data_IF_170665814496
#
_entry.id   IF_170665814496
#
_cell.length_a   1.000
_cell.length_b   1.000
_cell.length_c   1.000
_cell.angle_alpha   90.00
_cell.angle_beta   90.00
_cell.angle_gamma   90.00
#
_symmetry.space_group_name_H-M   'P 1'
#
loop_
_entity.id
_entity.type
_entity.pdbx_description
1 polymer ?
#
# COMPACT_ATOMS: atom_id res chain seq x y z
N UNK A 1 29.86 19.01 21.85
CA UNK A 1 28.72 19.08 22.71
C UNK A 1 27.95 17.61 22.33
N UNK A 2 27.85 16.90 23.38
CA UNK A 2 26.94 15.09 23.10
C UNK A 2 25.86 15.20 22.04
N UNK A 3 25.48 14.82 20.97
CA UNK A 3 24.60 15.22 20.08
C UNK A 3 23.17 14.22 20.44
N UNK A 4 22.30 14.60 21.83
CA UNK A 4 21.42 13.96 22.24
C UNK A 4 20.98 13.16 21.22
N UNK A 5 20.77 11.51 21.57
CA UNK A 5 19.72 11.36 20.38
C UNK A 5 18.20 11.26 20.66
N UNK A 6 17.77 11.91 19.53
CA UNK A 6 16.41 12.07 19.47
C UNK A 6 15.75 10.82 19.29
N UNK A 7 14.58 10.63 20.06
CA UNK A 7 13.76 9.59 20.28
C UNK A 7 12.73 9.91 19.83
N UNK A 8 11.62 9.04 19.60
CA UNK A 8 10.52 8.70 18.77
C UNK A 8 9.85 7.22 19.15
N UNK A 9 8.65 7.46 19.92
CA UNK A 9 7.64 6.57 20.25
C UNK A 9 6.49 6.60 19.26
N UNK A 10 6.23 5.39 18.56
CA UNK A 10 4.83 5.54 18.18
C UNK A 10 4.23 3.94 18.89
N UNK A 11 2.98 4.39 19.70
CA UNK A 11 2.14 3.39 19.99
C UNK A 11 0.77 3.57 18.97
N UNK A 12 0.54 1.88 18.95
CA UNK A 12 -0.33 1.89 18.18
C UNK A 12 -1.79 0.76 18.33
N UNK A 13 -2.94 1.24 18.13
CA UNK A 13 -4.43 0.47 18.61
C UNK A 13 -5.04 0.18 17.00
N UNK A 14 -5.92 -0.93 16.92
CA UNK A 14 -6.99 -0.73 15.94
C UNK A 14 -8.01 -0.83 16.68
N UNK A 15 -9.06 0.37 16.06
CA UNK A 15 -10.38 0.77 16.30
C UNK A 15 -11.31 0.81 15.08
N UNK A 16 -12.14 -0.23 14.92
CA UNK A 16 -13.08 -0.59 13.92
C UNK A 16 -12.34 -0.47 12.44
N UNK A 17 -11.39 -1.72 12.35
CA UNK A 17 -10.43 -1.76 11.34
C UNK A 17 -9.81 -0.66 10.43
N UNK A 18 -9.70 0.32 11.23
CA UNK A 18 -8.38 1.21 10.81
C UNK A 18 -7.09 1.37 11.97
N UNK A 19 -6.09 1.62 11.75
CA UNK A 19 -5.15 1.65 12.59
C UNK A 19 -4.81 2.86 13.38
N UNK A 20 -4.75 3.66 14.15
CA UNK A 20 -4.13 4.27 14.73
C UNK A 20 -3.18 4.30 15.46
N UNK A 21 -2.14 5.22 15.47
CA UNK A 21 -0.93 5.48 15.67
C UNK A 21 -1.00 6.88 16.53
N UNK A 22 -0.37 6.77 17.42
CA UNK A 22 -0.11 7.80 18.42
C UNK A 22 1.56 8.11 18.68
N UNK A 23 2.24 9.40 17.78
CA UNK A 23 3.43 9.38 17.64
C UNK A 23 4.12 10.79 18.78
N UNK A 24 4.70 10.44 19.55
CA UNK A 24 5.76 11.33 20.34
C UNK A 24 6.82 11.42 20.47
N UNK A 25 7.45 12.46 20.85
CA UNK A 25 8.82 12.50 21.01
C UNK A 25 9.67 13.78 19.61
N UNK A 26 10.67 13.44 19.08
CA UNK A 26 11.30 14.63 18.12
C UNK A 26 11.56 14.05 16.94
N UNK A 27 10.93 14.13 15.53
CA UNK A 27 10.93 14.32 14.61
C UNK A 27 12.00 15.08 13.93
N UNK A 28 13.24 14.48 13.76
CA UNK A 28 14.05 14.64 12.21
C UNK A 28 15.20 13.64 11.93
N UNK A 29 16.22 14.32 11.34
CA UNK A 29 17.13 13.69 10.21
C UNK A 29 17.25 12.14 11.08
N UNK A 30 17.21 11.93 12.10
CA UNK A 30 17.88 10.27 12.94
C UNK A 30 16.58 9.85 13.17
N UNK A 31 15.47 10.16 13.66
CA UNK A 31 14.30 9.35 13.89
C UNK A 31 12.96 9.46 12.27
N UNK A 32 13.31 10.20 11.32
CA UNK A 32 12.62 10.34 10.22
C UNK A 32 12.17 8.99 9.21
N UNK A 33 13.39 8.07 8.96
CA UNK A 33 13.17 6.56 9.01
C UNK A 33 12.37 5.65 9.45
N UNK A 34 12.49 5.96 11.10
CA UNK A 34 11.67 4.67 11.92
C UNK A 34 10.69 5.13 11.92
N UNK A 35 9.88 6.92 11.83
CA UNK A 35 8.90 6.88 11.63
C UNK A 35 8.15 6.27 9.95
N UNK A 36 8.50 6.93 9.69
CA UNK A 36 8.48 6.00 7.75
C UNK A 36 7.78 4.88 7.99
N UNK A 37 8.77 4.03 7.86
CA UNK A 37 8.90 2.52 8.38
C UNK A 37 7.69 1.93 9.40
N UNK A 38 7.32 2.74 10.23
CA UNK A 38 6.28 2.69 10.88
C UNK A 38 5.27 2.60 10.45
N UNK A 39 4.84 3.78 9.51
CA UNK A 39 3.46 4.02 9.23
C UNK A 39 3.42 3.06 8.61
N UNK A 40 4.08 3.29 7.21
CA UNK A 40 4.32 1.99 6.34
C UNK A 40 3.85 0.49 6.57
N UNK A 41 4.67 0.00 7.54
CA UNK A 41 4.28 -1.30 7.83
C UNK A 41 3.10 -1.29 8.61
N UNK A 42 2.05 -0.30 9.14
CA UNK A 42 1.00 -0.43 9.66
C UNK A 42 -0.08 -0.33 9.00
N UNK A 43 0.29 0.36 7.90
CA UNK A 43 -0.80 0.15 6.56
C UNK A 43 -0.26 -1.07 5.62
N UNK A 44 0.77 -1.70 5.60
CA UNK A 44 0.66 -3.20 5.13
C UNK A 44 -0.29 -4.14 5.86
N UNK A 45 0.21 -4.11 6.73
CA UNK A 45 -1.37 -4.80 7.73
C UNK A 45 -2.78 -4.52 7.13
N UNK A 46 -2.95 -3.22 6.12
CA UNK A 46 -4.34 -3.28 5.15
C UNK A 46 -5.80 -2.98 6.20
N UNK A 47 -5.34 -2.03 6.88
CA UNK A 47 -6.35 -1.32 7.84
C UNK A 47 -7.39 -0.43 6.77
N UNK A 48 -8.99 0.05 7.34
CA UNK A 48 -9.23 0.74 6.04
C UNK A 48 -8.50 2.52 6.38
N UNK A 49 -7.77 2.59 7.23
CA UNK A 49 -7.15 4.16 7.20
C UNK A 49 -5.86 4.03 8.17
N UNK A 50 -4.94 4.57 8.32
CA UNK A 50 -4.04 4.88 8.93
C UNK A 50 -4.32 5.75 9.64
N UNK A 51 -4.83 6.05 10.94
CA UNK A 51 -4.50 7.54 11.48
C UNK A 51 -3.54 7.85 12.27
N UNK A 52 -2.54 8.72 12.34
CA UNK A 52 -1.44 9.06 12.52
C UNK A 52 -1.95 10.43 13.74
N UNK A 53 -1.98 10.19 15.13
CA UNK A 53 -1.83 11.51 15.92
C UNK A 53 -0.40 11.91 16.06
N UNK A 54 -0.16 13.11 15.80
CA UNK A 54 1.28 14.16 15.73
C UNK A 54 0.68 15.40 16.63
N UNK A 55 0.17 14.68 17.47
CA UNK A 55 -0.18 16.47 18.45
C UNK A 55 0.81 16.76 19.59
N UNK A 56 1.52 15.43 20.06
CA UNK A 56 2.74 15.50 20.85
C UNK A 56 4.12 14.87 20.15
N UNK A 57 3.98 15.39 18.67
CA UNK A 57 5.17 15.47 18.12
C UNK A 57 5.96 16.33 17.79
N UNK A 58 7.27 16.85 18.16
CA UNK A 58 8.15 18.14 18.39
C UNK A 58 8.52 17.52 16.92
N UNK A 59 8.98 19.10 15.89
CA UNK A 59 9.08 18.61 14.45
C UNK A 59 10.26 20.39 14.48
N UNK A 60 11.47 19.77 14.99
CA UNK A 60 12.52 21.51 15.00
C UNK A 60 12.69 21.56 13.59
N UNK A 61 12.43 20.51 12.36
CA UNK A 61 13.10 21.16 11.20
C UNK A 61 11.46 21.14 10.88
N UNK A 62 10.75 22.08 9.91
CA UNK A 62 9.54 21.24 9.53
C UNK A 62 9.34 20.87 7.99
N UNK A 63 10.09 20.36 7.26
CA UNK A 63 10.64 19.83 6.04
C UNK A 63 10.77 18.52 6.19
N UNK A 64 10.86 18.18 7.95
CA UNK A 64 10.53 16.77 8.37
C UNK A 64 9.16 16.06 8.15
N UNK A 65 7.55 16.69 7.94
CA UNK A 65 6.59 17.03 8.35
C UNK A 65 6.72 15.71 6.86
N UNK A 66 7.12 15.87 5.79
CA UNK A 66 7.52 15.17 4.22
C UNK A 66 7.45 13.60 4.55
N UNK A 67 7.70 13.32 5.63
CA UNK A 67 7.96 12.05 6.24
C UNK A 67 6.28 10.93 5.59
N UNK A 68 4.99 11.48 5.90
CA UNK A 68 4.26 11.58 5.77
C UNK A 68 3.91 11.29 4.30
N UNK A 69 4.04 12.47 3.56
CA UNK A 69 3.78 12.31 1.98
C UNK A 69 4.70 11.25 1.85
N UNK A 70 6.09 11.40 2.25
CA UNK A 70 6.96 10.00 1.95
C UNK A 70 6.46 8.79 2.13
N UNK A 71 5.37 8.55 3.47
CA UNK A 71 5.37 6.98 3.73
C UNK A 71 3.84 6.94 2.73
N UNK A 72 2.96 7.96 2.27
CA UNK A 72 2.04 7.60 1.41
C UNK A 72 2.20 7.31 0.43
N UNK A 73 3.41 7.85 -0.25
CA UNK A 73 3.70 7.18 -1.70
C UNK A 73 4.29 5.93 -1.49
N UNK A 74 5.01 5.25 -0.43
CA UNK A 74 5.19 4.07 -0.86
C UNK A 74 3.96 3.02 -0.53
N UNK A 75 2.97 3.46 0.32
CA UNK A 75 1.78 2.72 -0.06
C UNK A 75 0.65 3.44 -0.99
N UNK A 76 0.87 3.91 -1.86
CA UNK A 76 -0.24 5.05 -2.36
C UNK A 76 -0.48 3.70 -4.27
N UNK A 77 0.34 2.86 -4.23
CA UNK A 77 -0.18 2.16 -5.22
C UNK A 77 -0.90 0.59 -4.57
N UNK A 78 0.14 0.30 -3.63
CA UNK A 78 -0.52 -1.00 -2.81
C UNK A 78 0.36 -0.68 -1.65
N UNK A 79 -0.45 -0.76 -0.44
CA UNK A 79 -2.33 -1.36 -0.57
C UNK A 79 -2.94 -0.20 -0.18
N UNK A 80 -2.92 1.24 -0.99
CA UNK A 80 -3.29 2.42 -1.33
C UNK A 80 -4.14 2.55 0.10
N UNK A 81 -3.46 2.60 1.49
CA UNK A 81 -4.39 2.90 2.84
C UNK A 81 -4.14 4.59 2.73
N UNK A 82 -5.53 4.92 3.47
CA UNK A 82 -5.59 5.89 3.55
C UNK A 82 -4.66 6.33 4.26
N UNK A 83 -4.03 7.35 4.21
CA UNK A 83 -2.66 7.91 5.93
C UNK A 83 -3.75 9.42 6.10
N UNK A 84 -3.88 9.34 7.29
CA UNK A 84 -4.39 10.70 7.54
C UNK A 84 -4.09 11.14 8.86
N UNK A 85 -3.66 12.54 9.25
CA UNK A 85 -3.32 13.09 10.18
C UNK A 85 -4.03 13.86 10.96
N UNK A 86 -3.98 13.69 12.31
CA UNK A 86 -4.66 14.18 13.64
C UNK A 86 -3.53 14.99 14.31
N UNK A 87 -3.91 16.48 14.31
CA UNK A 87 -2.87 17.56 15.26
C UNK A 87 -3.87 18.52 16.06
N UNK A 88 -4.14 18.40 17.13
CA UNK A 88 -4.96 19.35 18.32
C UNK A 88 -4.06 20.94 18.53
N UNK A 89 -2.63 20.48 17.59
CA UNK A 89 -2.19 21.94 18.08
C UNK A 89 -2.20 22.74 17.04
N UNK A 90 -2.78 24.01 16.71
CA UNK A 90 -2.87 25.03 15.73
C UNK A 90 -1.36 25.43 15.17
N UNK A 91 -0.47 26.02 15.66
CA UNK A 91 0.64 26.41 14.91
C UNK A 91 1.26 25.07 14.43
N UNK A 92 1.30 23.71 14.98
CA UNK A 92 1.71 22.78 13.90
C UNK A 92 0.92 22.22 12.53
N UNK A 93 -0.69 22.33 12.60
CA UNK A 93 -1.59 22.36 11.79
C UNK A 93 -0.80 23.48 11.12
N UNK A 94 -1.03 24.44 10.85
CA UNK A 94 -0.42 25.11 9.83
C UNK A 94 0.80 25.38 9.21
N UNK A 95 2.14 24.63 10.22
CA UNK A 95 3.52 24.40 9.30
C UNK A 95 2.64 22.92 8.54
N UNK A 96 2.16 21.97 8.85
CA UNK A 96 2.00 20.83 8.26
C UNK A 96 1.28 21.37 6.89
N UNK A 97 0.48 22.39 6.42
CA UNK A 97 0.06 22.89 5.92
C UNK A 97 0.64 23.80 4.75
N UNK A 98 1.31 24.66 5.14
CA UNK A 98 2.52 25.44 4.35
C UNK A 98 3.44 24.32 3.64
N UNK A 99 3.90 23.37 4.12
CA UNK A 99 4.76 22.50 3.86
C UNK A 99 4.00 21.46 3.07
N UNK A 100 2.96 21.83 2.00
CA UNK A 100 2.37 20.85 1.23
C UNK A 100 1.33 19.59 1.72
N UNK A 101 1.94 19.54 2.74
CA UNK A 101 1.52 17.51 3.23
C UNK A 101 -0.11 17.28 3.17
N UNK A 102 -0.67 18.40 3.32
CA UNK A 102 -2.28 18.45 3.23
C UNK A 102 -2.18 18.20 1.81
N UNK A 103 -1.89 18.38 0.66
CA UNK A 103 -2.30 17.72 -0.71
C UNK A 103 -2.43 16.46 -0.90
N UNK A 104 -1.76 15.70 -0.16
CA UNK A 104 -1.50 14.26 0.04
C UNK A 104 -2.11 13.43 1.09
N UNK A 105 -2.16 14.14 2.12
CA UNK A 105 -2.76 13.57 3.66
C UNK A 105 -3.87 14.55 4.16
N UNK A 106 -4.85 13.85 4.51
CA UNK A 106 -5.75 14.75 4.92
C UNK A 106 -5.34 14.89 6.46
N UNK A 107 -5.97 16.25 7.22
CA UNK A 107 -5.29 16.54 8.35
C UNK A 107 -6.36 16.82 9.16
N UNK A 108 -6.94 16.37 10.58
CA UNK A 108 -7.85 16.52 11.02
C UNK A 108 -7.35 17.22 12.70
N UNK A 109 -8.25 18.14 12.96
CA UNK A 109 -8.38 18.83 14.37
C UNK A 109 -8.27 17.91 15.58
N UNK A 110 -9.03 16.57 15.44
CA UNK A 110 -9.01 16.03 16.40
C UNK A 110 -8.88 14.43 15.95
N UNK A 111 -8.97 13.45 16.95
CA UNK A 111 -9.10 11.96 16.26
C UNK A 111 -10.48 11.59 15.88
N UNK A 112 -11.71 11.88 16.73
CA UNK A 112 -12.80 11.85 16.72
C UNK A 112 -13.07 12.17 14.85
N UNK A 113 -12.80 13.57 14.46
CA UNK A 113 -12.74 14.32 13.32
C UNK A 113 -12.20 12.90 12.17
N UNK A 114 -11.26 12.64 12.37
CA UNK A 114 -10.79 11.69 11.47
C UNK A 114 -11.34 10.36 11.31
N UNK A 115 -11.66 10.20 12.86
CA UNK A 115 -12.76 8.51 12.60
C UNK A 115 -14.23 8.80 12.04
N UNK A 116 -14.43 10.13 12.38
CA UNK A 116 -15.95 10.36 11.36
C UNK A 116 -15.82 10.20 9.85
N UNK A 117 -14.74 11.33 9.32
CA UNK A 117 -14.29 11.20 7.88
C UNK A 117 -13.93 9.35 7.48
N UNK A 118 -13.31 9.15 8.35
CA UNK A 118 -13.68 7.05 8.02
C UNK A 118 -14.59 6.04 7.81
N UNK A 119 -15.73 6.61 8.88
CA UNK A 119 -16.56 6.15 9.19
C UNK A 119 -17.68 6.64 7.84
N UNK A 120 -17.95 7.64 7.63
CA UNK A 120 -18.93 8.36 6.74
C UNK A 120 -18.19 7.74 5.24
N UNK A 121 -17.14 7.27 4.66
CA UNK A 121 -16.56 7.19 3.37
C UNK A 121 -16.08 8.12 2.89
N UNK A 122 -16.18 9.71 3.38
CA UNK A 122 -15.42 10.73 2.99
C UNK A 122 -14.26 10.86 2.73
N UNK A 123 -13.32 9.96 2.99
CA UNK A 123 -12.28 9.51 2.61
C UNK A 123 -12.41 9.17 1.04
N UNK A 124 -12.31 9.95 -0.26
CA UNK A 124 -12.41 10.02 -1.24
C UNK A 124 -11.94 8.31 -1.88
N UNK A 125 -13.80 8.27 -2.41
CA UNK A 125 -14.43 6.37 -2.83
C UNK A 125 -14.12 5.27 -1.97
N UNK A 126 -15.04 4.64 -1.54
CA UNK A 126 -14.89 3.69 -0.59
C UNK A 126 -14.12 2.04 -2.18
N UNK A 127 -13.00 2.01 -0.79
CA UNK A 127 -12.08 1.29 -1.02
C UNK A 127 -12.72 -0.38 -1.18
N UNK A 128 -12.65 -0.97 -2.22
CA UNK A 128 -13.19 -2.25 -2.16
C UNK A 128 -12.02 -3.44 -1.89
N UNK A 129 -12.09 -4.25 -1.53
CA UNK A 129 -10.92 -5.38 -0.72
C UNK A 129 -11.40 -6.84 -0.92
N UNK A 130 -10.90 -7.63 -1.59
CA UNK A 130 -11.08 -9.14 -1.14
C UNK A 130 -9.23 -9.67 -1.43
N UNK A 131 -9.56 -10.62 -0.51
CA UNK A 131 -8.04 -11.22 -0.60
C UNK A 131 -8.44 -13.15 -0.46
N UNK A 132 -7.54 -14.11 -0.99
CA UNK A 132 -7.53 -15.40 -0.97
C UNK A 132 -5.79 -15.98 -0.96
N UNK A 133 -5.82 -16.60 0.15
CA UNK A 133 -5.02 -17.57 -0.10
C UNK A 133 -5.33 -18.77 -1.10
N UNK A 134 -3.80 -19.12 -1.90
CA UNK A 134 -4.35 -19.99 -3.32
C UNK A 134 -3.11 -21.07 -2.38
N UNK A 135 -3.34 -22.26 -2.75
CA UNK A 135 -2.59 -23.28 -2.58
C UNK A 135 -1.21 -23.51 -3.74
N UNK A 136 -0.04 -23.53 -3.34
CA UNK A 136 1.27 -23.84 -4.25
C UNK A 136 1.01 -25.16 -5.21
N UNK A 137 0.13 -24.98 -6.53
CA UNK A 137 -0.59 -25.75 -7.47
C UNK A 137 -0.81 -24.70 -8.45
N UNK A 138 -0.61 -25.32 -9.87
CA UNK A 138 -0.62 -25.02 -10.75
C UNK A 138 -2.46 -24.57 -11.25
N UNK A 139 -2.73 -25.68 -10.81
CA UNK A 139 -4.55 -25.12 -10.36
C UNK A 139 -5.09 -24.05 -10.24
N UNK A 140 -4.18 -23.34 -9.54
CA UNK A 140 -4.37 -22.22 -8.70
C UNK A 140 -4.83 -21.16 -9.34
N UNK A 141 -3.97 -21.08 -10.58
CA UNK A 141 -4.37 -19.46 -11.72
C UNK A 141 -5.44 -19.51 -12.13
N UNK A 142 -6.22 -21.23 -12.26
CA UNK A 142 -7.28 -20.89 -12.79
C UNK A 142 -8.43 -20.92 -11.65
N UNK A 143 -8.27 -20.92 -10.61
CA UNK A 143 -9.16 -20.39 -9.37
C UNK A 143 -8.44 -18.58 -9.28
N UNK A 144 -7.37 -18.31 -8.74
CA UNK A 144 -7.11 -17.10 -9.16
C UNK A 144 -7.98 -15.87 -10.24
N UNK A 145 -7.79 -16.76 -11.37
CA UNK A 145 -8.62 -15.90 -12.20
C UNK A 145 -10.52 -15.53 -11.82
N UNK A 146 -10.80 -16.94 -11.47
CA UNK A 146 -11.95 -16.87 -11.25
C UNK A 146 -12.77 -15.87 -10.06
N UNK A 147 -11.73 -16.10 -9.33
CA UNK A 147 -11.90 -14.99 -7.33
C UNK A 147 -11.43 -13.91 -8.57
N UNK A 148 -10.83 -13.07 -9.37
CA UNK A 148 -10.78 -11.78 -9.96
C UNK A 148 -11.81 -11.86 -10.61
N UNK A 149 -12.14 -12.12 -11.30
CA UNK A 149 -13.61 -11.87 -11.86
C UNK A 149 -14.66 -11.67 -11.59
N UNK A 150 -14.91 -12.61 -10.07
CA UNK A 150 -15.94 -13.02 -9.29
C UNK A 150 -15.73 -11.34 -8.25
N UNK A 151 -14.81 -10.88 -7.88
CA UNK A 151 -14.61 -9.92 -6.94
C UNK A 151 -14.60 -8.53 -7.98
N UNK A 152 -14.38 -8.36 -9.11
CA UNK A 152 -14.30 -7.60 -9.92
C UNK A 152 -15.79 -6.99 -10.83
N UNK A 153 -16.29 -8.19 -11.01
CA UNK A 153 -18.29 -8.07 -11.15
C UNK A 153 -18.88 -7.67 -9.74
N UNK A 154 -18.92 -7.99 -8.88
CA UNK A 154 -19.41 -8.45 -7.80
C UNK A 154 -19.13 -5.94 -7.18
N UNK A 155 -17.90 -6.09 -7.37
CA UNK A 155 -17.82 -4.10 -7.34
C UNK A 155 -17.77 -3.65 -8.55
N UNK A 156 -18.95 -3.81 -9.75
CA UNK A 156 -18.95 -3.37 -11.00
C UNK A 156 -18.06 -3.00 -11.58
N UNK A 157 -16.98 -3.58 -11.76
CA UNK A 157 -15.47 -3.13 -12.71
C UNK A 157 -15.04 -4.41 -13.88
N UNK A 158 -16.43 -4.66 -13.73
CA UNK A 158 -16.46 -5.78 -15.45
C UNK A 158 -15.08 -5.61 -16.67
N UNK A 159 -14.75 -3.86 -16.76
CA UNK A 159 -13.85 -3.23 -17.91
C UNK A 159 -12.63 -3.81 -17.29
N UNK A 160 -12.17 -4.09 -16.10
CA UNK A 160 -11.10 -4.32 -15.97
C UNK A 160 -10.84 -5.83 -15.26
N UNK A 161 -11.56 -6.17 -15.83
CA UNK A 161 -11.53 -8.38 -15.75
C UNK A 161 -10.35 -8.83 -16.76
N UNK A 162 -10.45 -8.31 -18.46
CA UNK A 162 -9.28 -9.13 -18.88
C UNK A 162 -7.88 -8.91 -18.42
N UNK A 163 -7.65 -7.39 -18.23
CA UNK A 163 -6.56 -6.88 -18.24
C UNK A 163 -5.69 -7.42 -16.88
N UNK A 164 -6.69 -7.47 -15.56
CA UNK A 164 -6.35 -7.86 -14.38
C UNK A 164 -6.17 -9.57 -14.14
N UNK A 165 -6.84 -10.33 -15.12
CA UNK A 165 -6.72 -11.87 -15.51
C UNK A 165 -5.34 -12.47 -15.94
N UNK A 166 -5.04 -11.36 -16.43
CA UNK A 166 -3.33 -11.67 -17.31
C UNK A 166 -2.53 -11.08 -16.58
N UNK A 167 -2.38 -10.18 -15.68
CA UNK A 167 -1.75 -9.53 -14.32
C UNK A 167 -1.67 -10.42 -13.11
N UNK A 168 -2.98 -11.08 -12.91
CA UNK A 168 -2.94 -12.09 -12.04
C UNK A 168 -2.37 -13.70 -12.27
N UNK A 169 -2.52 -14.09 -13.68
CA UNK A 169 -1.65 -15.33 -14.16
C UNK A 169 -0.16 -15.00 -14.04
N UNK A 170 0.24 -13.72 -14.36
CA UNK A 170 1.41 -13.87 -14.51
C UNK A 170 2.12 -13.92 -12.93
N UNK A 171 1.62 -13.01 -12.45
CA UNK A 171 1.73 -12.61 -10.50
C UNK A 171 1.78 -14.11 -10.01
N UNK A 172 0.68 -14.76 -10.03
CA UNK A 172 0.89 -16.31 -9.52
C UNK A 172 1.90 -17.29 -9.79
N UNK A 173 1.76 -17.56 -11.31
CA UNK A 173 2.50 -18.01 -12.01
C UNK A 173 3.92 -17.83 -11.59
N UNK A 174 4.46 -16.52 -11.37
CA UNK A 174 5.81 -16.11 -10.83
C UNK A 174 6.05 -16.39 -9.31
N UNK A 175 5.28 -16.91 -8.59
CA UNK A 175 5.12 -17.50 -7.32
C UNK A 175 5.61 -18.57 -7.34
N UNK A 176 4.67 -19.22 -8.14
CA UNK A 176 4.26 -20.99 -8.43
C UNK A 176 6.01 -21.37 -9.20
N UNK A 177 6.64 -20.81 -9.80
CA UNK A 177 7.59 -21.02 -10.67
C UNK A 177 8.87 -20.77 -9.86
N UNK A 178 8.82 -19.35 -8.97
CA UNK A 178 10.47 -18.74 -8.51
C UNK A 178 9.96 -19.00 -6.77
N UNK A 179 9.52 -19.78 -6.21
CA UNK A 179 9.07 -19.44 -5.02
C UNK A 179 8.59 -21.07 -4.38
N UNK A 180 8.49 -21.42 -3.11
CA UNK A 180 7.83 -22.90 -2.49
C UNK A 180 6.65 -22.47 -1.74
N UNK A 181 6.73 -20.87 -2.34
CA UNK A 181 5.52 -20.40 -1.17
C UNK A 181 3.80 -20.44 -1.57
N UNK A 182 2.90 -20.53 -0.92
CA UNK A 182 1.44 -20.58 -0.98
C UNK A 182 1.28 -19.27 -1.53
N UNK A 183 0.44 -19.00 -2.71
CA UNK A 183 0.44 -17.25 -3.42
C UNK A 183 -0.75 -17.03 -2.46
N UNK A 184 -0.89 -15.68 -1.99
CA UNK A 184 -2.21 -15.07 -1.49
C UNK A 184 -2.44 -13.94 -2.48
N UNK A 185 -3.74 -14.12 -3.15
CA UNK A 185 -3.81 -13.09 -4.46
C UNK A 185 -4.85 -12.29 -3.62
N UNK A 186 -4.33 -10.90 -3.71
CA UNK A 186 -5.34 -9.55 -3.39
C UNK A 186 -5.70 -8.71 -4.43
N UNK A 187 -6.80 -8.78 -4.54
CA UNK A 187 -7.52 -7.28 -5.51
C UNK A 187 -8.33 -5.65 -4.28
N UNK A 188 -8.10 -4.85 -5.31
CA UNK A 188 -8.90 -3.94 -4.55
C UNK A 188 -8.92 -2.85 -5.98
N UNK A 189 -10.21 -2.39 -5.34
CA UNK A 189 -10.56 -1.04 -5.92
C UNK A 189 -10.84 -0.04 -5.51
N UNK A 190 -10.58 1.19 -6.31
CA UNK A 190 -10.33 2.78 -5.30
C UNK A 190 -11.15 3.41 -6.85
N UNK A 191 -12.04 4.16 -6.57
CA UNK A 191 -12.08 5.25 -7.48
C UNK A 191 -11.93 4.47 -8.72
N UNK A 192 -11.81 5.03 -9.87
CA UNK A 192 -11.26 4.00 -11.25
C UNK A 192 -10.40 3.04 -11.53
N UNK A 193 -9.59 2.98 -10.53
CA UNK A 193 -8.39 2.18 -10.34
C UNK A 193 -8.49 0.68 -9.77
N UNK A 194 -7.83 -0.23 -10.42
CA UNK A 194 -7.74 -1.57 -9.84
C UNK A 194 -6.51 -2.04 -9.42
N UNK A 195 -5.85 -2.32 -8.23
CA UNK A 195 -4.88 -2.88 -7.58
C UNK A 195 -4.84 -4.06 -7.98
N UNK A 196 -3.72 -5.21 -8.06
CA UNK A 196 -3.33 -6.45 -8.08
C UNK A 196 -2.59 -6.88 -8.01
N UNK A 197 -2.33 -7.36 -6.27
CA UNK A 197 -1.12 -7.62 -5.44
C UNK A 197 -1.23 -9.57 -5.34
N UNK A 198 0.39 -9.77 -5.65
CA UNK A 198 0.45 -11.53 -5.38
C UNK A 198 1.33 -11.48 -4.11
N UNK A 199 1.09 -12.01 -2.98
CA UNK A 199 2.31 -12.35 -2.00
C UNK A 199 2.72 -13.25 -1.67
N UNK A 200 3.91 -13.23 -1.56
CA UNK A 200 4.93 -14.90 -1.22
C UNK A 200 5.96 -14.68 -0.02
N UNK A 201 6.18 -15.48 0.83
CA UNK A 201 6.94 -15.94 1.87
C UNK A 201 8.55 -16.10 1.53
N UNK A 202 8.93 -15.25 0.31
CA UNK A 202 10.09 -15.58 -0.43
C UNK A 202 11.01 -13.89 -0.12
N UNK A 203 12.06 -13.78 0.87
CA UNK A 203 12.86 -12.95 1.21
C UNK A 203 13.98 -12.51 -0.34
N UNK A 204 13.93 -13.13 -1.83
CA UNK A 204 14.17 -13.14 -2.29
C UNK A 204 13.85 -11.29 -3.43
N UNK A 205 14.55 -10.67 -4.04
CA UNK A 205 13.68 -9.38 -4.63
C UNK A 205 12.90 -10.31 -5.82
N UNK A 206 11.71 -9.43 -6.22
CA UNK A 206 11.23 -9.51 -7.49
C UNK A 206 12.24 -9.60 -8.58
N UNK A 207 13.16 -10.36 -9.43
CA UNK A 207 14.01 -9.92 -10.36
C UNK A 207 12.87 -9.78 -11.40
N UNK A 208 13.23 -9.15 -12.34
CA UNK A 208 12.91 -9.71 -13.92
C UNK A 208 13.78 -10.63 -14.42
N UNK A 209 13.54 -11.95 -14.66
CA UNK A 209 14.15 -12.95 -15.32
C UNK A 209 13.44 -13.10 -16.65
N UNK A 210 14.51 -13.04 -17.79
CA UNK A 210 14.48 -13.41 -18.71
C UNK A 210 14.33 -14.90 -18.88
N UNK A 211 12.89 -15.53 -18.90
CA UNK A 211 13.04 -17.38 -19.24
C UNK A 211 13.58 -17.36 -19.83
N UNK A 212 14.74 -18.45 -19.10
CA UNK A 212 15.96 -19.17 -19.85
C UNK A 212 15.28 -20.18 -20.82
N UNK A 213 14.22 -20.47 -20.95
CA UNK A 213 13.08 -21.60 -21.43
C UNK A 213 13.12 -20.87 -22.60
N UNK A 214 12.29 -20.00 -22.78
CA UNK A 214 11.66 -19.41 -23.95
C UNK A 214 13.20 -18.50 -24.61
N UNK A 215 14.14 -18.67 -24.95
CA UNK A 215 14.83 -18.08 -25.72
C UNK A 215 15.13 -16.35 -25.77
N UNK A 216 15.77 -15.92 -26.69
CA UNK A 216 16.30 -14.49 -26.53
C UNK A 216 15.25 -13.03 -26.82
N UNK A 217 14.24 -14.00 -27.22
CA UNK A 217 12.77 -12.91 -27.82
C UNK A 217 11.58 -12.81 -26.91
N UNK A 218 11.38 -13.95 -25.89
CA UNK A 218 10.72 -14.18 -24.81
C UNK A 218 10.55 -12.83 -24.01
N UNK A 219 9.35 -12.27 -24.17
CA UNK A 219 8.76 -11.16 -22.99
C UNK A 219 8.85 -11.61 -21.46
N UNK A 220 9.55 -10.77 -20.84
CA UNK A 220 9.33 -11.54 -19.57
C UNK A 220 7.95 -11.20 -19.22
N UNK A 221 7.45 -12.24 -17.96
CA UNK A 221 5.92 -12.02 -17.37
C UNK A 221 5.46 -10.66 -17.01
N UNK A 222 7.17 -10.11 -16.23
CA UNK A 222 6.75 -8.70 -15.26
C UNK A 222 7.14 -7.47 -16.40
N UNK A 223 7.50 -8.19 -17.36
CA UNK A 223 7.33 -7.00 -19.10
C UNK A 223 6.10 -6.72 -19.56
N UNK A 224 5.15 -7.99 -19.44
CA UNK A 224 4.01 -7.88 -19.41
C UNK A 224 3.33 -7.23 -18.62
N UNK A 225 3.32 -7.43 -17.51
CA UNK A 225 2.68 -6.64 -16.62
C UNK A 225 3.21 -4.79 -16.66
N UNK A 226 4.33 -4.36 -16.63
CA UNK A 226 5.13 -2.71 -17.15
C UNK A 226 4.36 -2.98 -18.10
N UNK A 227 4.03 -3.28 -18.90
CA UNK A 227 3.00 -2.52 -20.48
C UNK A 227 1.63 -2.63 -20.24
N UNK A 228 1.14 -3.58 -19.43
CA UNK A 228 -0.26 -3.52 -19.19
C UNK A 228 -1.10 -2.33 -17.74
N UNK A 229 0.01 -2.44 -16.89
CA UNK A 229 -0.19 -1.47 -15.45
C UNK A 229 0.50 0.01 -15.68
N UNK A 230 -0.16 1.12 -15.37
CA UNK A 230 0.54 2.05 -15.04
C UNK A 230 1.56 2.09 -14.15
N UNK A 231 1.53 1.25 -13.00
CA UNK A 231 2.54 1.41 -12.07
C UNK A 231 2.81 -0.07 -11.47
N UNK A 232 3.91 -0.61 -11.77
CA UNK A 232 4.01 -2.07 -10.96
C UNK A 232 5.58 -1.86 -10.00
N UNK A 233 5.20 -2.62 -8.78
CA UNK A 233 6.58 -2.43 -7.88
C UNK A 233 6.47 -3.83 -6.90
N UNK A 234 7.46 -4.35 -6.55
CA UNK A 234 7.59 -4.96 -4.97
C UNK A 234 7.83 -4.46 -3.92
N UNK A 235 7.21 -4.84 -3.02
CA UNK A 235 7.33 -4.12 -1.69
C UNK A 235 7.62 -5.11 -0.51
N UNK A 236 8.95 -5.25 0.15
CA UNK A 236 9.06 -6.51 1.15
C UNK A 236 7.95 -6.06 2.20
N UNK A 237 7.76 -7.67 2.70
CA UNK A 237 6.64 -7.87 4.34
C UNK A 237 7.90 -8.62 5.10
N UNK A 238 7.00 -9.16 6.58
CA UNK A 238 7.83 -9.73 7.05
C UNK A 238 8.25 -10.89 7.49
N UNK A 239 7.42 -11.59 6.43
CA UNK A 239 8.06 -13.13 6.12
C UNK A 239 7.77 -12.94 4.44
N UNK A 240 8.01 -11.97 3.80
CA UNK A 240 8.66 -12.21 2.59
C UNK A 240 8.63 -10.91 1.31
N UNK A 241 7.50 -10.67 0.29
CA UNK A 241 7.46 -10.00 -0.56
C UNK A 241 6.01 -9.64 -0.91
N UNK A 242 5.74 -8.79 -1.64
CA UNK A 242 4.39 -8.63 -2.13
C UNK A 242 4.32 -7.68 -3.87
N UNK A 243 4.45 -8.45 -4.77
CA UNK A 243 4.45 -7.91 -6.28
C UNK A 243 3.02 -7.50 -6.40
N UNK A 244 3.18 -6.11 -6.95
CA UNK A 244 2.04 -5.86 -7.33
C UNK A 244 1.74 -4.85 -8.64
N UNK A 245 0.48 -4.61 -9.11
CA UNK A 245 0.37 -3.52 -10.20
C UNK A 245 -0.76 -2.94 -9.99
N UNK A 246 -1.13 -1.41 -10.87
CA UNK A 246 -2.52 -1.38 -10.86
C UNK A 246 -2.40 -0.46 -12.64
N UNK A 247 -4.04 -1.05 -12.46
CA UNK A 247 -4.65 -0.76 -13.72
C UNK A 247 -5.28 0.22 -13.41
N UNK A 248 -5.54 1.22 -14.80
CA UNK A 248 -6.86 2.16 -14.76
C UNK A 248 -7.55 1.95 -16.16
N UNK A 249 -8.42 2.88 -16.13
CA UNK A 249 -8.96 2.75 -17.52
C UNK A 249 -8.66 2.85 -18.98
N UNK A 250 -7.85 3.50 -19.26
CA UNK A 250 -7.09 3.30 -20.33
C UNK A 250 -6.15 1.64 -20.38
N UNK A 251 -6.05 0.70 -19.43
CA UNK A 251 -5.83 -0.29 -19.77
C UNK A 251 -6.60 -0.86 -19.60
N UNK A 252 -7.81 -1.03 -19.79
CA UNK A 252 -9.10 -1.82 -19.97
C UNK A 252 -8.78 -2.17 -21.52
N UNK A 253 -8.65 -3.48 -21.69
CA UNK A 253 -8.98 -4.50 -22.79
C UNK A 253 -10.75 -4.46 -23.80
#
# INVERSE_FOLDING_TARGET
>A
MANARSTIAVTGRIHDRAAELTVTGTLDGTTYRELRDTVIKSALDEPTAVIVDVTELAVPTESAWSVFTSARWHVSVWPDVAILLVCGQSASRVAIARNGITRYVELFPTLEAARAAVCVGDTVQPRRRARAQLPAVHSSLRRARALTAEWLLAWSRSEMIAVAALIVDVLVENVLEHTQSAPALIIESRGSTVTIAVEDNSQMPAVRHEHPRRGAGAVSGLAVVAALSRTWGSTPTSTGKTVWAVVGPESAL
#
